data_IF_723487920409
#
_entry.id   IF_723487920409
#
_cell.length_a   1.000
_cell.length_b   1.000
_cell.length_c   1.000
_cell.angle_alpha   90.00
_cell.angle_beta   90.00
_cell.angle_gamma   90.00
#
_symmetry.space_group_name_H-M   'P 1'
#
loop_
_entity.id
_entity.type
_entity.pdbx_description
1 polymer ?
#
# COMPACT_ATOMS: atom_id res chain seq x y z
N UNK A 1 13.87 -49.77 -27.27
CA UNK A 1 14.53 -48.32 -26.68
C UNK A 1 13.25 -47.47 -26.34
N UNK A 2 12.61 -47.98 -25.26
CA UNK A 2 11.63 -47.31 -24.13
C UNK A 2 12.23 -46.27 -23.59
N UNK A 3 11.31 -45.05 -24.16
CA UNK A 3 11.26 -43.98 -23.04
C UNK A 3 10.91 -43.56 -21.53
N UNK A 4 12.16 -43.49 -20.89
CA UNK A 4 11.10 -43.54 -18.90
C UNK A 4 10.19 -42.40 -19.25
N UNK A 5 8.97 -42.98 -18.90
CA UNK A 5 7.99 -42.19 -18.12
C UNK A 5 8.08 -41.30 -17.37
N UNK A 6 8.05 -40.05 -17.07
CA UNK A 6 8.21 -38.99 -15.98
C UNK A 6 7.22 -39.01 -15.36
N UNK A 7 7.93 -39.79 -13.90
CA UNK A 7 6.67 -40.11 -12.69
C UNK A 7 6.10 -38.34 -12.36
N UNK A 8 5.28 -37.88 -12.15
CA UNK A 8 4.89 -37.08 -11.87
C UNK A 8 4.53 -36.82 -10.25
N UNK A 9 5.52 -36.82 -9.63
CA UNK A 9 5.20 -36.62 -8.24
C UNK A 9 4.15 -35.51 -7.70
N UNK A 10 2.50 -36.20 -7.71
CA UNK A 10 1.34 -35.12 -7.50
C UNK A 10 1.43 -35.41 -5.69
N UNK A 11 2.39 -34.34 -5.24
CA UNK A 11 2.61 -33.94 -3.74
C UNK A 11 0.82 -33.50 -3.35
N UNK A 12 0.13 -34.07 -2.90
CA UNK A 12 -0.98 -34.54 -2.26
C UNK A 12 -1.32 -32.97 -1.52
N UNK A 13 -2.43 -32.30 -2.22
CA UNK A 13 -2.47 -30.80 -1.58
C UNK A 13 -3.48 -30.72 -0.55
N UNK A 14 -2.42 -30.09 0.60
CA UNK A 14 -3.19 -30.42 2.13
C UNK A 14 -3.59 -28.62 2.12
N UNK A 15 -5.17 -29.00 2.24
CA UNK A 15 -5.55 -27.53 3.10
C UNK A 15 -5.88 -27.18 4.11
N UNK A 16 -5.65 -25.91 4.51
CA UNK A 16 -5.99 -25.90 5.88
C UNK A 16 -7.12 -26.14 6.55
N UNK A 17 -8.20 -26.22 5.77
CA UNK A 17 -9.55 -26.58 5.84
C UNK A 17 -10.21 -28.31 5.68
N UNK A 18 -8.88 -28.87 5.34
CA UNK A 18 -8.95 -30.30 6.01
C UNK A 18 -8.39 -30.64 7.07
N UNK A 19 -8.25 -30.12 8.06
CA UNK A 19 -7.66 -30.21 9.21
C UNK A 19 -7.97 -30.52 9.87
N UNK A 20 -8.56 -30.85 11.35
CA UNK A 20 -9.29 -30.94 12.26
C UNK A 20 -9.31 -29.65 13.07
N UNK A 21 -10.32 -29.40 13.79
CA UNK A 21 -10.67 -28.19 14.08
C UNK A 21 -9.41 -28.12 15.55
N UNK A 22 -9.08 -29.15 16.17
CA UNK A 22 -7.71 -28.51 17.79
C UNK A 22 -6.93 -28.06 16.82
N UNK A 23 -6.46 -28.93 15.53
CA UNK A 23 -5.29 -28.30 15.26
C UNK A 23 -5.45 -26.71 13.92
N UNK A 24 -6.81 -26.63 13.85
CA UNK A 24 -7.05 -24.83 13.72
C UNK A 24 -6.99 -24.06 14.80
N UNK A 25 -7.61 -24.51 16.01
CA UNK A 25 -7.30 -23.93 17.50
C UNK A 25 -5.59 -23.56 17.52
N UNK A 26 -5.22 -25.10 17.77
CA UNK A 26 -3.82 -24.88 18.24
C UNK A 26 -2.78 -23.69 17.44
N UNK A 27 -3.01 -23.74 15.69
CA UNK A 27 -2.54 -22.78 14.88
C UNK A 27 -3.15 -21.90 15.18
N UNK A 28 -4.01 -20.69 15.99
CA UNK A 28 -4.71 -19.69 16.19
C UNK A 28 -4.06 -19.13 17.29
N UNK A 29 -4.04 -19.83 18.41
CA UNK A 29 -2.94 -19.53 19.30
C UNK A 29 -1.43 -19.05 19.44
N UNK A 30 -1.09 -19.33 18.03
CA UNK A 30 0.83 -18.86 18.19
C UNK A 30 0.55 -17.95 17.24
N UNK A 31 -0.80 -17.13 16.64
CA UNK A 31 -1.00 -16.19 15.85
C UNK A 31 -0.74 -14.44 17.02
N UNK A 32 0.10 -13.51 16.25
CA UNK A 32 0.25 -12.15 16.73
C UNK A 32 -1.54 -11.98 16.55
N UNK A 33 -2.21 -10.45 17.45
CA UNK A 33 -2.77 -9.80 16.84
C UNK A 33 -3.36 -10.11 15.51
N UNK A 34 -2.15 -8.80 14.76
CA UNK A 34 -2.68 -8.88 13.10
C UNK A 34 -3.21 -9.90 12.18
N UNK A 35 -2.65 -11.07 12.51
CA UNK A 35 -2.69 -12.56 11.80
C UNK A 35 -3.76 -13.36 12.42
N UNK A 36 -3.97 -13.36 13.85
CA UNK A 36 -5.31 -13.81 14.19
C UNK A 36 -6.35 -12.81 13.60
N UNK A 37 -6.27 -11.61 13.87
CA UNK A 37 -7.70 -10.94 13.35
C UNK A 37 -7.80 -11.32 11.63
N UNK A 38 -6.73 -11.29 11.02
CA UNK A 38 -6.96 -11.66 9.47
C UNK A 38 -7.27 -13.13 9.32
N UNK A 39 -6.94 -13.96 10.59
CA UNK A 39 -7.64 -15.59 10.20
C UNK A 39 -9.32 -15.38 10.37
N UNK A 40 -9.24 -14.75 11.77
CA UNK A 40 -10.76 -14.58 12.18
C UNK A 40 -11.61 -14.30 11.07
N UNK A 41 -10.83 -13.16 10.24
CA UNK A 41 -12.01 -12.42 8.60
C UNK A 41 -11.95 -13.38 7.61
N UNK A 42 -10.98 -14.45 7.78
CA UNK A 42 -11.16 -15.43 5.72
C UNK A 42 -12.23 -16.20 6.28
N UNK A 43 -12.98 -16.70 7.16
CA UNK A 43 -14.07 -17.29 7.27
C UNK A 43 -14.73 -17.65 8.38
N UNK A 44 -16.24 -17.87 8.61
CA UNK A 44 -17.15 -18.12 9.15
C UNK A 44 -16.42 -19.01 10.59
N UNK A 45 -15.81 -20.28 9.83
CA UNK A 45 -15.38 -21.53 10.88
C UNK A 45 -14.16 -20.37 12.18
N UNK A 46 -13.63 -19.56 10.93
CA UNK A 46 -12.68 -19.21 12.22
C UNK A 46 -12.94 -17.78 13.06
N UNK A 47 -14.22 -16.94 12.51
CA UNK A 47 -14.65 -16.29 13.16
C UNK A 47 -14.78 -16.57 14.45
N UNK A 48 -15.68 -17.67 14.61
CA UNK A 48 -16.12 -18.08 16.02
C UNK A 48 -15.29 -18.47 16.95
N UNK A 49 -14.15 -19.09 16.26
CA UNK A 49 -12.95 -19.80 17.09
C UNK A 49 -12.03 -18.90 17.57
N UNK A 50 -11.41 -17.92 16.80
CA UNK A 50 -10.34 -17.43 16.68
C UNK A 50 -10.41 -16.21 18.09
N UNK A 51 -9.73 -16.72 18.64
CA UNK A 51 -9.55 -15.28 19.72
C UNK A 51 -8.51 -13.96 19.05
N UNK A 52 -9.36 -13.15 19.41
CA UNK A 52 -8.86 -11.34 19.39
C UNK A 52 -9.18 -10.88 21.01
N UNK A 53 -8.65 -11.13 21.57
CA UNK A 53 -9.12 -10.48 22.81
C UNK A 53 -8.01 -9.21 23.44
N UNK A 54 -8.24 -8.92 24.78
CA UNK A 54 -7.33 -7.89 25.10
C UNK A 54 -5.40 -8.33 25.07
N UNK A 55 -5.45 -9.64 25.84
CA UNK A 55 -4.36 -10.35 26.17
C UNK A 55 -3.32 -9.94 24.87
N UNK A 56 -3.97 -10.38 23.88
CA UNK A 56 -3.37 -10.37 22.29
C UNK A 56 -2.58 -9.47 21.78
N UNK A 57 -3.89 -8.20 22.39
CA UNK A 57 -3.63 -6.80 21.60
C UNK A 57 -2.58 -5.94 22.46
N UNK A 58 -2.69 -6.37 23.41
CA UNK A 58 -1.33 -5.67 24.71
C UNK A 58 0.06 -6.32 24.10
N UNK A 59 -0.20 -7.85 24.41
CA UNK A 59 1.15 -8.73 23.90
C UNK A 59 1.49 -8.00 22.75
N UNK A 60 0.90 -7.69 21.55
CA UNK A 60 1.34 -7.12 20.38
C UNK A 60 1.69 -5.75 20.50
N UNK A 61 1.50 -5.39 21.45
CA UNK A 61 1.99 -3.67 21.40
C UNK A 61 2.87 -3.65 22.40
N UNK A 62 3.41 -4.86 23.43
CA UNK A 62 4.66 -4.96 23.82
C UNK A 62 5.82 -5.31 23.17
N UNK A 63 5.50 -6.22 22.39
CA UNK A 63 6.61 -6.77 21.20
C UNK A 63 6.69 -5.46 20.68
N UNK A 64 6.09 -4.79 19.97
CA UNK A 64 6.68 -4.01 18.77
C UNK A 64 7.70 -3.00 19.88
N UNK A 65 6.76 -2.71 20.96
CA UNK A 65 8.20 -1.56 21.57
C UNK A 65 9.24 -2.16 22.11
N UNK A 66 9.50 -3.25 22.40
CA UNK A 66 11.10 -4.26 22.25
C UNK A 66 11.41 -4.16 21.10
N UNK A 67 10.47 -4.30 20.02
CA UNK A 67 11.20 -4.08 18.78
C UNK A 67 11.82 -2.28 18.13
N UNK A 68 11.90 -1.40 18.89
CA UNK A 68 11.22 -0.54 18.74
C UNK A 68 11.11 0.30 17.62
N UNK A 69 9.95 -0.33 17.25
CA UNK A 69 9.06 -0.17 16.35
C UNK A 69 8.15 0.97 16.58
N UNK A 70 7.34 1.63 15.48
CA UNK A 70 6.14 2.59 15.95
C UNK A 70 5.04 1.99 16.95
N UNK A 71 5.24 2.36 17.63
CA UNK A 71 4.05 1.93 18.65
C UNK A 71 3.17 3.49 19.20
N UNK A 72 1.21 3.02 19.03
CA UNK A 72 0.32 4.29 18.88
C UNK A 72 0.51 4.38 20.72
N UNK A 73 0.80 4.99 21.34
CA UNK A 73 0.80 5.44 22.92
C UNK A 73 0.06 6.54 23.21
N UNK A 74 -1.32 7.13 22.16
CA UNK A 74 -2.53 7.39 21.95
C UNK A 74 -3.09 6.69 22.81
N UNK A 75 -4.51 6.94 23.30
CA UNK A 75 -5.90 6.30 23.77
C UNK A 75 -6.10 5.28 22.92
N UNK A 76 -5.58 4.16 22.65
CA UNK A 76 -6.21 2.91 22.30
C UNK A 76 -7.28 2.18 23.21
N UNK A 77 -8.71 1.99 22.68
CA UNK A 77 -10.06 1.33 22.85
C UNK A 77 -9.36 -0.49 22.72
N UNK A 78 -9.41 -1.19 24.03
CA UNK A 78 -8.99 -2.59 24.03
C UNK A 78 -10.54 -3.22 24.22
N UNK A 79 -11.52 -2.44 23.83
CA UNK A 79 -13.25 -2.86 23.99
C UNK A 79 -13.49 -3.65 22.72
N UNK A 80 -13.47 -3.58 21.86
CA UNK A 80 -13.64 -4.05 20.50
C UNK A 80 -12.28 -4.61 19.14
N UNK A 81 -12.48 -5.33 18.25
CA UNK A 81 -11.06 -5.06 17.50
C UNK A 81 -11.80 -3.70 16.51
N UNK A 82 -12.91 -3.19 16.32
CA UNK A 82 -13.01 -2.38 15.54
C UNK A 82 -12.45 -0.86 16.56
N UNK A 83 -13.19 -0.87 17.72
CA UNK A 83 -12.88 0.25 18.62
C UNK A 83 -10.53 0.31 18.75
N UNK A 84 -10.42 -1.00 18.62
CA UNK A 84 -8.92 -0.61 18.76
C UNK A 84 -8.22 -0.43 17.63
N UNK A 85 -9.03 -1.00 16.56
CA UNK A 85 -8.58 -1.16 14.85
C UNK A 85 -8.59 0.52 14.40
N UNK A 86 -8.35 1.77 15.13
CA UNK A 86 -8.21 2.96 14.93
C UNK A 86 -7.08 3.40 13.47
N UNK A 87 -7.55 4.75 12.71
CA UNK A 87 -6.72 4.86 11.68
C UNK A 87 -4.85 4.94 11.63
N UNK A 88 -4.13 4.82 13.05
CA UNK A 88 -2.91 4.55 13.05
C UNK A 88 -2.71 3.24 13.35
N UNK A 89 -3.54 2.65 14.02
CA UNK A 89 -3.53 0.76 13.86
C UNK A 89 -3.41 0.14 12.73
N UNK A 90 -4.44 0.95 11.84
CA UNK A 90 -4.93 0.25 10.44
C UNK A 90 -3.49 0.18 9.54
N UNK A 91 -2.63 2.19 9.64
CA UNK A 91 -1.44 2.06 8.96
C UNK A 91 -0.56 1.57 9.43
N UNK A 92 -0.40 1.05 10.44
CA UNK A 92 0.50 0.20 10.89
C UNK A 92 0.28 -1.15 10.37
N UNK A 93 -0.77 -1.76 10.74
CA UNK A 93 -1.14 -3.19 9.85
C UNK A 93 -0.70 -2.77 8.52
N UNK A 94 -1.18 -2.55 7.77
CA UNK A 94 -0.67 -1.97 6.44
C UNK A 94 0.93 -2.01 5.81
N UNK A 95 1.49 -1.19 6.90
CA UNK A 95 3.15 -1.24 6.71
C UNK A 95 3.79 -2.32 6.82
N UNK A 96 3.28 -3.47 7.88
CA UNK A 96 3.34 -4.57 8.09
C UNK A 96 3.02 -5.69 6.88
N UNK A 97 2.01 -5.44 6.34
CA UNK A 97 1.84 -6.12 5.40
C UNK A 97 2.58 -6.42 4.35
N UNK A 98 2.62 -5.05 3.87
CA UNK A 98 3.79 -4.81 2.93
C UNK A 98 5.16 -4.46 3.30
N UNK A 99 5.62 -5.60 4.54
CA UNK A 99 6.97 -5.51 5.05
C UNK A 99 7.96 -4.21 5.07
N UNK A 100 7.14 -3.14 5.25
CA UNK A 100 7.79 -1.95 5.24
C UNK A 100 8.85 -1.55 6.25
N UNK A 101 8.52 -2.18 7.39
CA UNK A 101 9.41 -2.70 9.06
C UNK A 101 10.34 -3.61 8.80
N UNK A 102 10.45 -4.15 8.14
CA UNK A 102 11.54 -5.05 7.89
C UNK A 102 12.59 -4.81 7.36
N UNK A 103 14.45 -5.09 8.28
CA UNK A 103 15.15 -4.76 7.34
C UNK A 103 15.61 -5.39 6.17
N UNK A 104 15.76 -4.34 4.83
CA UNK A 104 16.19 -5.30 3.50
C UNK A 104 17.54 -6.09 3.33
N UNK A 105 17.87 -6.60 4.26
CA UNK A 105 19.79 -6.99 4.46
C UNK A 105 19.62 -9.04 5.05
N UNK A 106 20.53 -9.08 5.01
CA UNK A 106 20.61 -10.85 5.32
C UNK A 106 20.24 -10.23 6.90
N UNK A 107 19.18 -11.46 7.04
CA UNK A 107 18.73 -11.58 8.26
C UNK A 107 17.32 -10.57 8.29
N UNK A 108 16.69 -10.43 7.26
CA UNK A 108 15.45 -9.79 7.27
C UNK A 108 14.06 -10.77 7.24
N UNK A 109 12.96 -10.43 6.88
CA UNK A 109 11.77 -11.20 7.15
C UNK A 109 11.86 -11.95 5.88
N UNK A 110 11.77 -13.12 5.38
CA UNK A 110 11.67 -13.92 4.35
C UNK A 110 9.90 -13.76 4.10
N UNK A 111 9.94 -12.58 2.58
CA UNK A 111 8.57 -12.94 2.06
C UNK A 111 7.99 -13.35 0.92
N UNK A 112 7.22 -14.76 1.23
CA UNK A 112 6.21 -15.48 0.52
C UNK A 112 5.41 -14.50 -0.63
N UNK A 113 5.48 -14.66 -2.08
CA UNK A 113 4.97 -14.11 -2.55
C UNK A 113 4.23 -14.47 -2.96
N UNK A 114 2.95 -13.83 -2.13
CA UNK A 114 1.41 -13.99 -3.42
C UNK A 114 1.30 -13.84 -4.49
N UNK A 115 0.22 -14.01 -5.10
CA UNK A 115 -0.11 -13.74 -6.35
C UNK A 115 -0.85 -12.18 -6.30
N UNK A 116 -1.22 -11.91 -4.67
CA UNK A 116 -1.56 -10.70 -4.34
C UNK A 116 -0.18 -8.99 -4.30
N UNK A 117 0.86 -9.92 -3.83
CA UNK A 117 1.96 -9.78 -3.58
C UNK A 117 2.49 -8.68 -4.43
N UNK A 118 2.06 -7.18 -4.77
CA UNK A 118 2.36 -6.23 -5.45
C UNK A 118 3.65 -5.72 -5.10
N UNK A 119 4.42 -5.95 -5.68
CA UNK A 119 5.81 -5.36 -5.02
C UNK A 119 5.93 -3.66 -5.23
N UNK A 120 5.56 -3.65 -6.41
CA UNK A 120 5.56 -2.10 -6.54
C UNK A 120 4.01 -1.79 -7.01
N UNK A 121 3.59 -0.83 -6.53
CA UNK A 121 2.20 0.68 -6.78
C UNK A 121 2.51 1.76 -7.29
N UNK A 122 3.79 1.94 -6.43
CA UNK A 122 4.66 3.11 -7.35
C UNK A 122 5.84 3.03 -7.80
N UNK A 123 6.48 3.18 -9.18
CA UNK A 123 8.02 3.33 -9.45
C UNK A 123 8.42 3.78 -8.44
N UNK A 124 9.98 3.58 -8.09
CA UNK A 124 10.85 4.28 -7.14
C UNK A 124 11.44 5.79 -7.97
N UNK A 125 10.60 5.61 -8.65
CA UNK A 125 10.67 7.04 -9.66
C UNK A 125 10.27 8.10 -9.20
N UNK A 126 8.73 7.50 -8.81
CA UNK A 126 7.91 8.51 -7.99
C UNK A 126 7.39 8.93 -6.43
N UNK A 127 8.39 8.63 -6.04
CA UNK A 127 8.76 8.29 -4.73
C UNK A 127 9.52 9.25 -4.01
N UNK A 128 10.24 10.26 -4.97
CA UNK A 128 10.61 11.27 -4.48
C UNK A 128 9.86 12.18 -4.20
N UNK A 129 9.50 12.82 -3.57
CA UNK A 129 8.76 14.25 -3.41
C UNK A 129 9.10 15.69 -4.32
N UNK A 130 10.36 15.60 -4.00
CA UNK A 130 11.36 16.67 -4.81
C UNK A 130 10.72 16.40 -6.34
N UNK A 131 10.86 15.01 -6.73
CA UNK A 131 10.56 15.31 -8.21
C UNK A 131 9.16 15.64 -9.25
N UNK A 132 8.05 15.56 -7.76
CA UNK A 132 6.36 15.53 -8.11
C UNK A 132 6.32 17.27 -7.58
N UNK A 133 7.51 17.77 -6.94
CA UNK A 133 7.59 19.39 -6.93
C UNK A 133 8.24 20.00 -8.44
N UNK A 134 9.28 19.45 -8.38
CA UNK A 134 10.55 19.59 -9.94
C UNK A 134 9.17 19.50 -10.99
N UNK A 135 7.81 18.27 -11.23
CA UNK A 135 7.42 18.28 -12.33
C UNK A 135 6.22 19.30 -12.47
N UNK A 136 5.90 19.35 -11.02
CA UNK A 136 4.85 20.61 -11.30
C UNK A 136 5.33 22.33 -11.47
N UNK A 137 6.42 22.49 -11.14
CA UNK A 137 7.25 23.75 -11.53
C UNK A 137 7.40 24.13 -13.15
N UNK A 138 8.02 22.50 -13.38
CA UNK A 138 8.00 22.97 -14.91
C UNK A 138 6.62 23.09 -15.62
N UNK A 139 6.09 22.47 -15.28
CA UNK A 139 4.67 22.33 -15.71
C UNK A 139 3.96 23.98 -15.87
N UNK A 140 4.13 24.34 -14.58
CA UNK A 140 3.99 25.81 -14.49
C UNK A 140 4.62 26.59 -15.62
N UNK A 141 5.66 26.98 -15.32
CA UNK A 141 6.90 27.50 -16.44
C UNK A 141 6.54 27.29 -17.56
N UNK A 142 6.17 26.29 -18.07
CA UNK A 142 5.63 26.09 -19.53
C UNK A 142 4.08 26.45 -20.00
N UNK A 143 2.83 26.34 -18.76
CA UNK A 143 1.83 27.16 -19.03
C UNK A 143 2.12 29.24 -19.05
N UNK A 144 2.83 29.51 -18.27
CA UNK A 144 3.04 31.02 -18.46
C UNK A 144 3.96 31.27 -19.88
N UNK A 145 4.44 30.44 -20.00
CA UNK A 145 5.41 30.68 -21.37
C UNK A 145 4.53 30.62 -22.63
N UNK A 146 3.36 29.74 -22.68
CA UNK A 146 2.87 29.53 -23.45
C UNK A 146 1.48 31.10 -23.66
N UNK A 147 1.12 31.33 -22.26
CA UNK A 147 0.22 32.47 -22.17
C UNK A 147 0.83 33.71 -22.37
N UNK A 148 2.27 33.85 -22.32
CA UNK A 148 2.84 35.10 -22.91
C UNK A 148 2.83 35.10 -24.31
N UNK A 149 3.46 33.98 -25.29
CA UNK A 149 3.24 33.83 -26.51
C UNK A 149 1.87 34.11 -27.67
N UNK A 150 0.71 33.40 -26.42
CA UNK A 150 -0.55 33.95 -27.06
C UNK A 150 -0.47 35.41 -27.26
N UNK A 151 -0.87 35.99 -25.78
CA UNK A 151 -0.90 37.22 -25.59
C UNK A 151 -0.48 37.73 -26.62
N UNK A 152 1.31 37.84 -26.97
CA UNK A 152 1.69 38.82 -28.28
C UNK A 152 1.37 38.17 -28.97
N UNK A 153 0.58 37.15 -30.12
CA UNK A 153 0.39 37.03 -31.03
C UNK A 153 -0.99 37.63 -31.18
N UNK A 154 -2.08 37.74 -30.42
CA UNK A 154 -3.18 38.17 -30.36
C UNK A 154 -2.78 39.99 -30.08
N UNK A 155 -2.12 40.02 -29.40
CA UNK A 155 -1.44 41.67 -29.78
C UNK A 155 -0.94 42.37 -31.40
N UNK A 156 -0.11 41.35 -31.97
CA UNK A 156 0.07 41.54 -32.92
C UNK A 156 -0.67 41.69 -34.36
N UNK A 157 -1.34 40.36 -34.07
CA UNK A 157 -2.54 40.24 -34.90
C UNK A 157 -3.90 41.52 -34.81
N UNK A 158 -4.02 41.93 -33.32
CA UNK A 158 -4.82 43.36 -33.50
C UNK A 158 -4.29 44.18 -34.14
N UNK A 159 -2.32 44.43 -33.72
CA UNK A 159 -1.79 46.03 -34.41
C UNK A 159 -1.88 45.57 -35.60
N UNK A 160 -2.14 44.64 -36.56
CA UNK A 160 -2.12 44.15 -37.86
C UNK A 160 -3.46 44.67 -38.78
N UNK A 161 -4.38 44.00 -37.48
CA UNK A 161 -5.96 44.36 -38.14
C UNK A 161 -6.23 46.38 -37.77
N UNK A 162 -5.51 46.40 -36.83
CA UNK A 162 -5.99 48.21 -36.59
C UNK A 162 -4.87 48.56 -37.93
N UNK A 163 -4.02 48.73 -38.38
CA UNK A 163 -2.78 49.47 -39.17
C UNK A 163 -3.25 48.93 -40.48
N UNK A 164 -4.66 47.63 -41.25
CA UNK A 164 -5.02 47.67 -42.42
C UNK A 164 -6.26 48.53 -42.56
N UNK A 165 -7.01 48.28 -41.26
CA UNK A 165 -8.01 49.29 -40.98
C UNK A 165 -8.31 50.88 -41.12
N UNK A 166 -6.67 51.69 -40.71
CA UNK A 166 -6.11 52.85 -41.24
C UNK A 166 -5.78 53.50 -42.35
N UNK A 167 -5.09 52.40 -42.93
CA UNK A 167 -4.87 52.10 -44.37
C UNK A 167 -6.22 52.45 -45.18
N UNK A 168 -7.22 52.45 -44.82
CA UNK A 168 -8.86 52.08 -45.59
C UNK A 168 -9.48 53.09 -45.32
N UNK A 169 -9.27 54.07 -44.33
CA UNK A 169 -10.21 55.08 -44.03
C UNK A 169 -9.77 56.46 -44.29
N UNK A 170 -8.41 56.43 -45.24
CA UNK A 170 -7.64 56.98 -46.17
C UNK A 170 -7.47 57.34 -46.93
N UNK A 171 -8.16 56.60 -48.07
CA UNK A 171 -8.52 56.51 -49.45
C UNK A 171 -10.10 56.86 -49.51
#
# INVERSE_FOLDING_TARGET
MESPCEEQQHSPKHFLMGLPTELHFQISSYLSYPDALALKHTSRHFYSMVYTGVHLKVDWLVQRFEHKLECPLEKCSFRTDEAFCNRRIRRIMERRRRHWECPRRRGGCLVIEGRTCQKDLVPIWLKKEDRVKLLKYVGYEGLVHGLISLCINLLWNLIMVYSLTDYRTTS
#
